data_IF_478744354259
#
_entry.id   IF_478744354259
#
_cell.length_a   1.000
_cell.length_b   1.000
_cell.length_c   1.000
_cell.angle_alpha   90.00
_cell.angle_beta   90.00
_cell.angle_gamma   90.00
#
_symmetry.space_group_name_H-M   'P 1'
#
loop_
_entity.id
_entity.type
_entity.pdbx_description
1 polymer ?
#
# COMPACT_ATOMS: atom_id res chain seq x y z
N UNK A 1 -2.93 3.76 -11.78
CA UNK A 1 -3.59 3.32 -10.59
C UNK A 1 -4.05 4.53 -9.43
N UNK A 2 -4.68 5.29 -8.75
CA UNK A 2 -5.30 6.26 -8.02
C UNK A 2 -4.77 5.93 -6.59
N UNK A 3 -4.25 6.80 -5.32
CA UNK A 3 -4.60 6.59 -4.27
C UNK A 3 -5.45 6.00 -3.50
N UNK A 4 -6.43 6.28 -3.95
CA UNK A 4 -7.86 6.16 -3.43
C UNK A 4 -7.91 4.67 -3.94
N UNK A 5 -8.00 4.25 -5.23
CA UNK A 5 -7.63 2.77 -5.38
C UNK A 5 -6.99 1.79 -4.88
N UNK A 6 -5.84 2.16 -4.12
CA UNK A 6 -4.50 1.55 -3.54
C UNK A 6 -5.42 1.60 -2.07
N UNK A 7 -6.49 2.01 -1.63
CA UNK A 7 -6.42 2.16 -0.32
C UNK A 7 -7.75 1.54 -0.23
N UNK A 8 -8.51 2.22 -1.60
CA UNK A 8 -10.00 0.92 -1.48
C UNK A 8 -9.30 -0.50 -1.82
N UNK A 9 -8.23 -0.90 -2.18
CA UNK A 9 -7.60 -2.32 -2.39
C UNK A 9 -7.11 -3.06 -0.97
N UNK A 10 -6.88 -2.24 -0.47
CA UNK A 10 -5.96 -2.44 0.64
C UNK A 10 -7.19 -3.19 1.81
N UNK A 11 -8.09 -1.98 2.13
CA UNK A 11 -9.10 -1.66 2.79
C UNK A 11 -10.21 -3.67 2.83
N UNK A 12 -10.02 -3.95 1.33
CA UNK A 12 -11.22 -4.94 0.97
C UNK A 12 -9.82 -5.93 1.38
N UNK A 13 -8.59 -5.93 0.78
CA UNK A 13 -8.05 -7.22 1.01
C UNK A 13 -7.81 -7.70 2.21
N UNK A 14 -7.89 -6.56 3.16
CA UNK A 14 -7.18 -7.10 4.96
C UNK A 14 -8.06 -7.29 5.72
N UNK A 15 -9.68 -6.65 5.04
CA UNK A 15 -11.02 -6.80 5.60
C UNK A 15 -11.37 -5.79 6.51
N UNK A 16 -10.68 -4.47 6.11
CA UNK A 16 -10.77 -3.20 7.38
C UNK A 16 -12.11 -2.83 7.11
N UNK A 17 -12.76 -2.67 8.49
CA UNK A 17 -13.74 -1.75 9.12
C UNK A 17 -13.61 -0.35 8.98
N UNK A 18 -14.44 0.69 8.52
CA UNK A 18 -14.34 2.06 7.91
C UNK A 18 -13.34 2.61 10.02
N UNK A 19 -14.10 2.11 10.86
CA UNK A 19 -13.44 2.24 12.17
C UNK A 19 -11.57 1.56 12.62
N UNK A 20 -11.50 0.35 11.77
CA UNK A 20 -10.26 -0.04 11.36
C UNK A 20 -9.07 1.17 11.03
N UNK A 21 -9.57 1.50 9.55
CA UNK A 21 -9.00 2.43 8.89
C UNK A 21 -8.85 3.55 9.50
N UNK A 22 -9.88 4.12 10.56
CA UNK A 22 -9.08 5.39 11.56
C UNK A 22 -8.38 5.03 12.18
N UNK A 23 -8.51 3.63 12.83
CA UNK A 23 -7.46 3.43 13.81
C UNK A 23 -5.91 3.38 13.25
N UNK A 24 -5.92 2.76 11.97
CA UNK A 24 -4.82 2.92 11.11
C UNK A 24 -4.12 4.20 10.85
N UNK A 25 -4.87 5.22 10.51
CA UNK A 25 -4.48 6.38 10.91
C UNK A 25 -3.84 7.16 11.85
N UNK A 26 -4.59 7.00 13.23
CA UNK A 26 -4.14 6.85 14.73
C UNK A 26 -2.60 6.33 14.97
N UNK A 27 -2.26 5.31 14.37
CA UNK A 27 -1.44 4.52 14.58
C UNK A 27 -0.11 5.61 14.21
N UNK A 28 -0.46 6.66 13.45
CA UNK A 28 0.93 7.15 12.87
C UNK A 28 0.36 8.34 13.46
N UNK A 29 0.02 8.93 14.16
CA UNK A 29 -0.42 9.92 14.72
C UNK A 29 -0.91 11.06 13.92
N UNK A 30 -2.01 10.35 13.07
CA UNK A 30 -2.70 11.39 12.32
C UNK A 30 -3.84 11.37 12.22
N UNK A 31 -5.04 11.92 12.70
CA UNK A 31 -6.14 11.98 13.19
C UNK A 31 -7.06 12.49 11.92
N UNK A 32 -8.01 11.60 11.97
CA UNK A 32 -9.00 11.52 10.53
C UNK A 32 -10.46 11.58 11.06
N UNK A 33 -11.84 11.53 10.47
CA UNK A 33 -13.03 11.46 10.60
C UNK A 33 -13.43 10.24 9.80
N UNK A 34 -14.42 9.49 10.63
CA UNK A 34 -14.87 8.19 9.53
C UNK A 34 -15.52 8.39 8.10
N UNK A 35 -15.99 9.72 7.99
CA UNK A 35 -16.51 10.69 6.89
C UNK A 35 -15.37 10.67 6.03
N UNK A 36 -14.35 11.30 6.44
CA UNK A 36 -13.21 11.34 5.41
C UNK A 36 -12.96 10.37 4.71
N UNK A 37 -12.75 9.13 5.75
CA UNK A 37 -12.23 7.67 5.24
C UNK A 37 -13.14 7.29 4.24
N UNK A 38 -14.82 7.74 4.64
CA UNK A 38 -15.57 7.12 3.57
C UNK A 38 -15.52 7.82 2.06
N UNK A 39 -15.38 8.87 2.31
CA UNK A 39 -15.05 9.96 1.29
C UNK A 39 -14.15 9.48 0.33
N UNK A 40 -12.95 8.89 0.80
CA UNK A 40 -11.99 8.48 0.08
C UNK A 40 -11.73 7.32 -0.46
N UNK A 41 -12.91 5.98 0.23
CA UNK A 41 -13.29 5.10 -0.19
C UNK A 41 -14.26 5.20 -1.13
N UNK A 42 -15.26 6.11 -1.19
CA UNK A 42 -16.51 6.60 -2.69
C UNK A 42 -15.97 6.40 -4.02
N UNK A 43 -16.44 5.62 -4.75
CA UNK A 43 -15.77 5.77 -6.32
C UNK A 43 -16.05 7.10 -6.78
N UNK A 44 -14.59 6.68 -7.86
CA UNK A 44 -14.65 8.14 -8.31
C UNK A 44 -15.97 8.62 -9.25
N UNK A 45 -16.22 9.76 -9.16
CA UNK A 45 -17.33 10.11 -10.08
C UNK A 45 -19.25 10.15 -9.24
N UNK A 46 -18.75 9.62 -8.32
CA UNK A 46 -19.98 10.07 -7.13
C UNK A 46 -19.86 11.65 -6.41
N UNK A 47 -21.30 11.87 -5.88
CA UNK A 47 -20.96 13.55 -5.46
C UNK A 47 -20.08 13.24 -3.96
N UNK A 48 -20.13 12.48 -3.36
CA UNK A 48 -19.22 12.34 -2.33
C UNK A 48 -17.59 11.86 -2.40
N UNK A 49 -17.36 11.63 -3.66
CA UNK A 49 -16.08 11.16 -4.08
C UNK A 49 -14.58 12.62 -3.61
N UNK A 50 -14.16 12.26 -2.66
CA UNK A 50 -12.76 12.78 -2.38
C UNK A 50 -11.37 12.34 -2.55
N UNK A 51 -10.21 12.87 -3.52
CA UNK A 51 -9.34 12.30 -3.37
C UNK A 51 -8.37 12.43 -2.31
N UNK A 52 -7.81 11.51 -1.91
CA UNK A 52 -6.70 10.94 -1.04
C UNK A 52 -5.39 11.98 -1.67
N UNK A 53 -4.72 12.85 -0.25
CA UNK A 53 -3.73 13.44 -1.09
C UNK A 53 -2.67 12.33 -0.96
N UNK A 54 -1.55 12.55 -1.47
CA UNK A 54 -0.39 11.57 -1.36
C UNK A 54 0.17 11.86 0.39
N UNK A 55 0.61 13.03 0.42
CA UNK A 55 0.92 13.52 2.30
C UNK A 55 -0.51 12.50 3.57
N UNK A 56 -1.42 12.36 3.00
CA UNK A 56 -2.57 11.63 3.73
C UNK A 56 -2.60 10.38 3.67
N UNK A 57 -2.15 9.56 2.04
CA UNK A 57 -2.00 8.22 2.13
C UNK A 57 -0.55 7.66 2.60
N UNK A 58 0.49 8.81 2.62
CA UNK A 58 1.45 8.10 3.52
C UNK A 58 1.42 8.01 4.97
N UNK A 59 0.50 8.94 5.34
CA UNK A 59 0.02 8.98 6.76
C UNK A 59 -0.87 7.31 7.02
N UNK A 60 -1.57 7.13 6.02
CA UNK A 60 -2.22 5.71 5.94
C UNK A 60 -1.20 4.36 6.01
N UNK A 61 0.22 4.66 5.20
CA UNK A 61 1.25 3.43 5.04
C UNK A 61 2.14 3.47 6.23
N UNK A 62 2.06 4.66 6.48
CA UNK A 62 3.00 4.63 8.02
C UNK A 62 2.25 3.80 9.15
N UNK A 63 1.17 4.50 9.03
CA UNK A 63 -0.18 3.94 9.89
C UNK A 63 -0.17 2.61 9.75
N UNK A 64 -0.18 1.86 9.04
CA UNK A 64 -0.55 0.17 8.17
C UNK A 64 0.73 -1.08 8.75
N UNK A 65 2.25 0.17 8.96
CA UNK A 65 3.38 -0.23 9.05
C UNK A 65 3.24 -0.89 10.65
N UNK A 66 2.76 0.31 10.88
CA UNK A 66 2.69 0.26 12.93
C UNK A 66 1.16 -0.38 13.29
N UNK A 67 0.07 -0.70 12.43
CA UNK A 67 -0.47 -1.36 12.86
C UNK A 67 -0.22 -3.21 12.54
N UNK A 68 0.58 -3.40 11.40
CA UNK A 68 0.88 -4.80 10.89
C UNK A 68 2.46 -4.80 12.10
N UNK A 69 3.66 -4.20 12.40
CA UNK A 69 4.82 -4.26 12.88
C UNK A 69 4.63 -4.17 14.23
N UNK A 70 4.09 -3.46 14.49
CA UNK A 70 3.55 -2.46 15.94
C UNK A 70 4.76 -1.29 15.59
N UNK A 71 4.26 0.00 16.69
CA UNK A 71 4.89 1.21 16.32
C UNK A 71 6.30 1.35 16.91
N UNK A 72 7.12 1.29 16.73
CA UNK A 72 8.83 1.61 16.80
C UNK A 72 8.82 2.14 17.52
N UNK A 73 10.07 1.97 18.57
CA UNK A 73 10.23 2.88 19.79
C UNK A 73 11.51 4.15 18.73
N UNK A 74 11.24 5.34 19.43
CA UNK A 74 11.26 6.55 19.15
C UNK A 74 10.52 7.50 17.71
N UNK A 75 11.68 8.22 16.94
CA UNK A 75 11.06 8.70 15.88
C UNK A 75 10.55 8.18 15.19
N UNK A 76 9.09 9.00 15.04
CA UNK A 76 8.02 8.10 13.80
C UNK A 76 8.53 8.69 12.38
N UNK A 77 8.11 7.90 11.23
CA UNK A 77 8.65 8.29 9.77
C UNK A 77 7.72 9.63 9.47
N UNK A 78 8.29 10.69 9.07
CA UNK A 78 7.32 12.15 8.43
C UNK A 78 6.43 11.18 7.32
N UNK A 79 5.55 11.60 6.80
CA UNK A 79 4.70 11.39 5.70
C UNK A 79 5.31 11.79 4.75
N UNK A 80 5.24 11.41 3.59
CA UNK A 80 6.20 11.90 2.44
C UNK A 80 5.19 13.09 1.63
N UNK A 81 5.54 13.79 1.60
CA UNK A 81 4.96 15.07 0.33
C UNK A 81 4.10 14.88 -1.01
N UNK A 82 5.05 13.84 -1.21
CA UNK A 82 5.35 13.11 -2.59
C UNK A 82 4.98 11.71 -2.70
N UNK A 83 3.92 11.25 -2.95
CA UNK A 83 3.80 9.43 -3.30
C UNK A 83 4.43 9.23 -5.07
N UNK A 84 5.03 8.22 -5.09
CA UNK A 84 5.16 7.07 -6.01
C UNK A 84 4.87 5.66 -5.73
N UNK A 85 4.86 5.16 -6.59
CA UNK A 85 4.57 3.36 -6.73
C UNK A 85 5.97 2.69 -6.08
N UNK A 86 6.78 3.19 -5.92
CA UNK A 86 8.21 2.78 -5.49
C UNK A 86 7.96 2.85 -4.29
N UNK A 87 7.80 3.84 -3.44
CA UNK A 87 7.59 4.35 -1.90
C UNK A 87 6.45 3.58 -1.75
N UNK A 88 5.36 3.37 -2.54
CA UNK A 88 3.75 2.57 -1.71
C UNK A 88 4.45 1.26 -1.81
N UNK A 89 4.79 0.56 -2.55
CA UNK A 89 5.28 -0.45 -2.60
C UNK A 89 6.24 -0.94 -1.79
N UNK A 90 7.22 -0.12 -1.13
CA UNK A 90 8.00 -0.19 -0.11
C UNK A 90 7.87 -0.69 1.06
N UNK A 91 6.33 0.44 1.46
CA UNK A 91 5.74 0.76 2.82
C UNK A 91 5.16 -0.84 2.54
N UNK A 92 4.13 -1.03 1.66
CA UNK A 92 3.53 -2.25 1.92
C UNK A 92 4.15 -3.56 1.97
N UNK A 93 5.19 -3.96 1.31
CA UNK A 93 6.51 -4.70 1.52
C UNK A 93 7.07 -4.97 3.17
N UNK A 94 6.86 -3.49 3.69
CA UNK A 94 7.76 -3.79 5.49
C UNK A 94 6.07 -4.03 6.22
N UNK A 95 4.77 -3.71 5.65
CA UNK A 95 3.69 -3.22 6.55
C UNK A 95 4.14 -5.12 6.33
N UNK A 96 3.63 -5.59 5.45
CA UNK A 96 3.55 -7.14 5.21
C UNK A 96 4.85 -7.75 5.48
N UNK A 97 5.61 -7.39 6.49
CA UNK A 97 7.09 -8.51 6.27
C UNK A 97 8.00 -9.68 5.42
N UNK A 98 7.61 -8.74 4.10
CA UNK A 98 7.86 -9.54 3.07
C UNK A 98 9.35 -9.32 2.55
N UNK A 99 9.84 -10.78 2.92
CA UNK A 99 11.25 -10.80 2.13
C UNK A 99 11.37 -10.71 0.48
N UNK A 100 12.50 -10.57 -0.09
CA UNK A 100 12.23 -10.79 -1.69
C UNK A 100 11.92 -11.88 -2.24
N UNK A 101 11.90 -13.19 -1.56
CA UNK A 101 11.50 -14.46 -1.50
C UNK A 101 9.54 -14.78 -1.47
N UNK A 102 9.46 -14.19 -0.71
CA UNK A 102 7.92 -13.92 -0.40
C UNK A 102 7.45 -12.98 -1.78
N UNK A 103 7.91 -11.88 -1.97
CA UNK A 103 7.01 -10.60 -2.86
C UNK A 103 7.60 -11.42 -4.02
N UNK A 104 8.33 -12.15 -4.64
CA UNK A 104 8.42 -13.17 -5.36
C UNK A 104 7.47 -14.23 -6.05
N UNK A 105 7.49 -14.70 -4.46
CA UNK A 105 6.56 -15.82 -4.86
C UNK A 105 5.06 -15.29 -5.06
N UNK A 106 4.41 -14.02 -3.93
CA UNK A 106 3.55 -13.56 -4.34
C UNK A 106 3.05 -13.07 -6.02
N UNK A 107 3.59 -12.67 -6.63
CA UNK A 107 4.16 -12.16 -7.92
C UNK A 107 3.54 -13.20 -8.89
N UNK A 108 4.42 -14.70 -8.32
CA UNK A 108 3.97 -15.57 -9.07
C UNK A 108 2.95 -16.04 -9.25
N UNK A 109 1.84 -16.31 -7.80
CA UNK A 109 0.49 -16.40 -8.40
C UNK A 109 -0.78 -15.40 -8.96
N UNK A 110 0.05 -14.69 -9.50
CA UNK A 110 -0.17 -13.86 -10.69
C UNK A 110 0.39 -14.07 -12.34
N UNK A 111 1.55 -14.98 -12.46
CA UNK A 111 2.34 -15.57 -13.93
C UNK A 111 2.85 -14.27 -13.51
N UNK A 112 3.83 -13.55 -12.62
CA UNK A 112 4.26 -12.68 -13.10
C UNK A 112 6.00 -12.66 -12.46
N UNK A 113 6.97 -12.82 -13.39
CA UNK A 113 8.08 -13.51 -12.79
C UNK A 113 9.06 -11.97 -12.66
N UNK A 114 9.40 -11.96 -11.29
CA UNK A 114 10.52 -10.80 -11.21
C UNK A 114 11.93 -11.29 -10.16
N UNK A 115 12.81 -10.89 -10.77
CA UNK A 115 13.76 -11.29 -10.48
C UNK A 115 14.34 -10.22 -8.95
N UNK A 116 15.22 -11.17 -8.27
CA UNK A 116 16.02 -10.23 -6.76
C UNK A 116 16.27 -9.41 -7.68
N UNK A 117 17.55 -9.31 -8.43
CA UNK A 117 18.34 -8.10 -9.19
C UNK A 117 16.82 -6.61 -9.31
N UNK A 118 15.79 -6.94 -10.13
CA UNK A 118 15.13 -6.24 -10.63
C UNK A 118 13.73 -5.53 -9.09
N UNK A 119 13.68 -6.67 -8.26
CA UNK A 119 12.98 -6.12 -6.86
C UNK A 119 13.66 -5.40 -6.03
N UNK A 120 15.46 -5.57 -6.02
CA UNK A 120 16.29 -4.92 -5.68
C UNK A 120 16.40 -3.05 -6.23
N UNK A 121 16.18 -2.70 -7.73
CA UNK A 121 16.00 -1.83 -8.13
C UNK A 121 15.07 -0.55 -7.53
N UNK A 122 13.86 -1.53 -7.31
CA UNK A 122 13.02 -0.74 -6.90
C UNK A 122 13.33 -0.27 -5.43
N UNK A 123 13.97 -0.09 -4.33
CA UNK A 123 14.16 0.18 -3.32
C UNK A 123 15.53 1.40 -3.50
N UNK A 124 15.97 1.54 -4.53
CA UNK A 124 16.90 2.46 -5.04
C UNK A 124 16.85 3.79 -5.03
N UNK A 125 17.59 4.41 -4.85
CA UNK A 125 17.58 5.97 -5.15
C UNK A 125 17.50 6.30 -6.68
N UNK A 126 16.52 7.75 -7.17
CA UNK A 126 16.21 8.04 -8.78
C UNK A 126 17.58 8.22 -9.03
N UNK A 127 18.55 8.76 -8.67
CA UNK A 127 19.88 9.13 -9.46
C UNK A 127 21.18 7.83 -9.44
N UNK A 128 20.60 6.65 -8.91
CA UNK A 128 21.23 5.39 -9.13
C UNK A 128 21.21 5.13 -10.98
N UNK A 129 22.17 4.62 -11.21
CA UNK A 129 22.21 3.46 -12.55
C UNK A 129 21.73 2.37 -12.76
N UNK A 130 21.28 1.66 -11.74
CA UNK A 130 20.20 0.96 -11.25
C UNK A 130 18.91 0.89 -10.25
N UNK A 131 18.50 1.96 -10.60
CA UNK A 131 17.18 2.33 -10.39
C UNK A 131 16.09 2.07 -11.48
N UNK A 132 15.11 1.22 -10.64
CA UNK A 132 13.74 1.31 -11.62
C UNK A 132 12.52 1.76 -11.07
N UNK A 133 11.88 2.50 -12.10
CA UNK A 133 10.10 2.85 -11.58
C UNK A 133 9.86 1.44 -11.38
N UNK A 134 8.76 1.49 -10.43
CA UNK A 134 7.86 0.61 -10.44
C UNK A 134 6.89 1.07 -10.79
N UNK A 135 6.25 0.41 -11.93
CA UNK A 135 4.55 1.26 -12.83
C UNK A 135 3.33 0.86 -12.32
N UNK A 136 2.99 0.76 -12.62
CA UNK A 136 1.47 0.84 -12.20
C UNK A 136 0.94 -0.63 -12.54
N UNK A 137 1.38 -1.12 -13.46
CA UNK A 137 1.23 -2.58 -13.60
C UNK A 137 2.08 -3.23 -12.70
N UNK A 138 3.22 -3.08 -12.61
CA UNK A 138 3.92 -3.92 -11.33
C UNK A 138 2.85 -3.90 -10.03
N UNK A 139 2.74 -2.86 -9.66
CA UNK A 139 1.87 -2.53 -8.19
C UNK A 139 0.78 -3.47 -8.50
N UNK A 140 0.05 -3.07 -9.51
CA UNK A 140 -0.96 -4.11 -9.81
C UNK A 140 -1.21 -5.35 -9.10
N UNK A 141 -0.23 -6.26 -10.15
CA UNK A 141 -0.49 -7.69 -9.88
C UNK A 141 0.42 -7.49 -8.46
N UNK A 142 1.54 -6.75 -8.04
CA UNK A 142 1.65 -7.31 -6.43
C UNK A 142 0.55 -7.32 -5.74
N UNK A 143 -0.23 -6.25 -5.75
CA UNK A 143 -1.70 -5.95 -4.93
C UNK A 143 -2.42 -7.31 -5.02
N UNK A 144 -2.71 -7.96 -6.39
CA UNK A 144 -3.67 -9.06 -6.36
C UNK A 144 -2.73 -9.84 -6.34
N UNK A 145 -1.55 -10.11 -6.32
CA UNK A 145 -1.00 -11.37 -5.53
C UNK A 145 -1.24 -11.43 -4.06
N UNK A 146 -1.05 -10.34 -3.29
CA UNK A 146 -1.40 -10.30 -1.78
C UNK A 146 -2.73 -10.50 -1.72
N UNK A 147 -3.88 -10.46 -2.75
CA UNK A 147 -5.13 -9.85 -2.30
C UNK A 147 -5.43 -11.46 -2.58
N UNK A 148 -5.15 -12.41 -3.33
CA UNK A 148 -5.12 -13.71 -3.46
C UNK A 148 -4.33 -15.04 -2.45
N UNK A 149 -3.66 -14.16 -1.70
CA UNK A 149 -3.22 -14.82 -0.41
C UNK A 149 -3.74 -14.73 0.65
N UNK A 150 -4.54 -13.41 0.94
CA UNK A 150 -5.77 -13.47 1.98
C UNK A 150 -7.30 -13.71 1.58
N UNK A 151 -7.32 -13.45 0.53
CA UNK A 151 -8.57 -13.57 0.40
C UNK A 151 -8.47 -14.97 -1.24
N UNK A 152 -8.74 -16.42 -1.11
CA UNK A 152 -8.13 -17.48 -1.57
C UNK A 152 -9.69 -17.70 -2.49
N UNK A 153 -10.82 -17.52 -1.61
CA UNK A 153 -11.93 -18.35 -2.34
C UNK A 153 -12.34 -17.07 -3.41
N UNK A 154 -12.59 -15.94 -3.32
CA UNK A 154 -12.63 -15.02 -4.28
C UNK A 154 -11.54 -14.40 -5.22
N UNK A 155 -10.68 -15.50 -5.52
CA UNK A 155 -9.65 -15.25 -6.83
C UNK A 155 -10.03 -16.34 -7.82
N UNK A 156 -11.05 -16.97 -7.97
CA UNK A 156 -11.04 -18.67 -8.73
C UNK A 156 -12.22 -18.21 -9.27
N UNK A 157 -12.93 -17.04 -10.03
CA UNK A 157 -14.00 -16.66 -10.93
C UNK A 157 -13.05 -15.95 -12.20
#
# INVERSE_FOLDING_TARGET
MTNNDILRRIRYTFNLTDTAMVNVFASAEHTVTKEQVIAWLTKEGEEAFTPISDTEFASFLNGFINTQRGKREGEQPEPEKKLNNNIIFMKLRIALNMKAEDVIATLALVDFDLSKHELSAFSRKVDNKHYRVCNDQILRLFLTGVQKQHRPEESAE
#
